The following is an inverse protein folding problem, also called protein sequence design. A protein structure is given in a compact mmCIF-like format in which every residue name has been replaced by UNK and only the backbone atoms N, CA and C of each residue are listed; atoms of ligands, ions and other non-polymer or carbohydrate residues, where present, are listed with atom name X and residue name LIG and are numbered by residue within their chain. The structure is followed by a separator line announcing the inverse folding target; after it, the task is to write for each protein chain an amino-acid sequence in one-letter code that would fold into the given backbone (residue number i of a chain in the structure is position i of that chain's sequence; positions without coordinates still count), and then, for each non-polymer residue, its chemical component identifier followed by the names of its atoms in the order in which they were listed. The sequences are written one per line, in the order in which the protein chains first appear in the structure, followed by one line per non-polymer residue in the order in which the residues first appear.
data_IF_241972966308
#
_entry.id   IF_241972966308
#
_cell.length_a   1.000
_cell.length_b   1.000
_cell.length_c   1.000
_cell.angle_alpha   90.00
_cell.angle_beta   90.00
_cell.angle_gamma   90.00
#
_symmetry.space_group_name_H-M   'P 1'
#
loop_
_entity.id
_entity.type
_entity.pdbx_description
1 polymer ?
#
# COMPACT_ATOMS: atom_id res chain seq x y z
N UNK A 1 -10.02 -18.61 -16.96
CA UNK A 1 -9.62 -18.77 -15.40
C UNK A 1 -8.54 -18.31 -14.80
N UNK A 2 -8.47 -17.36 -14.01
CA UNK A 2 -7.66 -17.20 -12.99
C UNK A 2 -7.34 -17.47 -11.44
N UNK A 3 -6.52 -18.52 -11.38
CA UNK A 3 -7.25 -18.74 -9.55
C UNK A 3 -6.01 -17.91 -8.71
N UNK A 4 -6.63 -17.20 -7.74
CA UNK A 4 -5.25 -16.43 -7.03
C UNK A 4 -5.49 -16.67 -5.09
N UNK A 5 -4.36 -16.63 -4.60
CA UNK A 5 -4.67 -16.63 -3.11
C UNK A 5 -5.89 -15.09 -2.53
N UNK A 6 -5.99 -15.35 -1.50
CA UNK A 6 -6.91 -14.60 -0.76
C UNK A 6 -6.85 -13.24 -0.17
N UNK A 7 -5.08 -13.13 -0.17
CA UNK A 7 -4.24 -11.97 -0.09
C UNK A 7 -4.29 -11.02 -1.65
N UNK A 8 -4.50 -11.27 -2.84
CA UNK A 8 -5.10 -10.91 -4.10
C UNK A 8 -6.39 -10.29 -4.31
N UNK A 9 -7.17 -11.17 -3.75
CA UNK A 9 -8.69 -10.67 -3.69
C UNK A 9 -9.21 -9.33 -4.12
N UNK A 10 -7.90 -8.50 -3.59
CA UNK A 10 -8.42 -6.74 -3.43
C UNK A 10 -8.30 -6.16 -4.97
N UNK A 11 -7.10 -7.24 -5.80
CA UNK A 11 -6.73 -6.82 -7.22
C UNK A 11 -7.18 -7.61 -7.85
N UNK A 12 -8.13 -8.77 -7.32
CA UNK A 12 -8.55 -10.05 -8.69
C UNK A 12 -10.34 -9.68 -8.30
N UNK A 13 -10.85 -8.20 -8.32
CA UNK A 13 -12.39 -8.73 -8.13
C UNK A 13 -13.64 -8.44 -8.80
N UNK A 14 -14.72 -8.36 -9.00
CA UNK A 14 -15.64 -8.07 -10.23
C UNK A 14 -15.44 -5.75 -10.19
N UNK A 15 -15.61 -5.76 -8.99
CA UNK A 15 -15.37 -3.88 -8.45
C UNK A 15 -13.97 -3.33 -9.93
N UNK A 16 -13.07 -4.32 -9.98
CA UNK A 16 -12.03 -3.63 -10.24
C UNK A 16 -12.21 -3.97 -11.63
N UNK A 17 -12.77 -4.89 -11.79
CA UNK A 17 -13.21 -5.18 -13.66
C UNK A 17 -14.26 -3.98 -14.10
N UNK A 18 -15.29 -3.63 -13.51
CA UNK A 18 -15.55 -2.76 -13.67
C UNK A 18 -15.38 -1.67 -13.76
N UNK A 19 -14.44 -1.14 -12.84
CA UNK A 19 -13.01 0.39 -13.13
C UNK A 19 -12.64 0.05 -14.38
N UNK A 20 -12.29 -0.77 -14.71
CA UNK A 20 -11.36 -1.22 -16.06
C UNK A 20 -12.52 -1.03 -16.99
N UNK A 21 -13.55 -1.65 -17.08
CA UNK A 21 -14.56 -1.72 -18.02
C UNK A 21 -14.87 0.22 -18.47
N UNK A 22 -15.40 0.51 -17.20
CA UNK A 22 -15.62 2.20 -17.28
C UNK A 22 -14.43 2.94 -18.29
N UNK A 23 -13.46 2.35 -17.40
CA UNK A 23 -11.78 3.55 -18.85
C UNK A 23 -11.87 3.29 -19.65
N UNK A 24 -12.20 1.54 -20.18
CA UNK A 24 -11.65 1.45 -21.54
C UNK A 24 -13.58 1.81 -22.32
N UNK A 25 -14.53 2.49 -21.72
CA UNK A 25 -16.40 3.41 -21.89
C UNK A 25 -16.61 1.00 -22.65
N UNK A 26 -16.58 0.74 -22.48
CA UNK A 26 -17.34 -0.55 -22.52
C UNK A 26 -18.55 -0.55 -21.76
N UNK A 27 -19.74 -0.51 -21.79
CA UNK A 27 -20.76 -0.96 -21.70
C UNK A 27 -21.04 -2.29 -21.10
N UNK A 28 -21.52 -2.32 -19.13
CA UNK A 28 -22.25 -3.83 -18.88
C UNK A 28 -22.92 -3.96 -18.01
N UNK A 29 -23.59 -5.08 -17.47
CA UNK A 29 -24.77 -4.81 -16.38
C UNK A 29 -24.24 -6.10 -15.61
N UNK A 30 -25.07 -5.93 -14.40
CA UNK A 30 -24.64 -6.95 -13.39
C UNK A 30 -25.89 -7.81 -13.54
N UNK A 31 -25.72 -8.90 -13.37
CA UNK A 31 -26.99 -10.30 -13.14
C UNK A 31 -26.11 -11.19 -12.31
N UNK A 32 -26.57 -10.66 -10.73
CA UNK A 32 -26.22 -11.52 -10.03
C UNK A 32 -24.43 -10.94 -9.13
N UNK A 33 -23.79 -12.15 -9.57
CA UNK A 33 -22.61 -11.98 -9.05
C UNK A 33 -21.90 -12.19 -10.31
N UNK A 34 -22.23 -11.94 -11.36
CA UNK A 34 -21.73 -11.91 -12.98
C UNK A 34 -22.25 -10.57 -13.48
N UNK A 35 -20.88 -10.36 -14.47
CA UNK A 35 -20.57 -9.18 -14.93
C UNK A 35 -21.31 -9.29 -16.55
N UNK A 36 -22.02 -9.06 -17.16
CA UNK A 36 -22.02 -8.89 -18.71
C UNK A 36 -21.84 -7.63 -19.15
N UNK A 37 -20.64 -7.92 -20.40
CA UNK A 37 -20.57 -6.85 -20.91
C UNK A 37 -21.36 -6.03 -22.40
N UNK A 38 -21.73 -5.26 -22.57
CA UNK A 38 -22.54 -4.80 -23.67
C UNK A 38 -21.38 -5.40 -25.11
N UNK A 39 -21.78 -5.11 -26.48
CA UNK A 39 -21.23 -5.10 -27.89
C UNK A 39 -19.59 -5.07 -27.46
N UNK A 40 -18.82 -5.55 -27.55
CA UNK A 40 -17.26 -4.85 -27.59
C UNK A 40 -16.19 -5.36 -28.69
N UNK A 41 -15.55 -4.57 -28.76
CA UNK A 41 -14.48 -5.08 -30.08
C UNK A 41 -13.58 -6.09 -29.72
N UNK A 42 -13.40 -7.29 -30.09
CA UNK A 42 -12.16 -8.65 -29.66
C UNK A 42 -10.66 -7.92 -29.31
N UNK A 43 -10.52 -6.26 -30.28
CA UNK A 43 -9.48 -5.92 -29.86
C UNK A 43 -7.95 -6.64 -30.62
N UNK A 44 -8.39 -7.84 -31.82
CA UNK A 44 -7.49 -8.41 -32.24
C UNK A 44 -7.47 -8.01 -33.65
N UNK A 45 -6.18 -7.61 -34.20
CA UNK A 45 -6.09 -7.35 -35.50
C UNK A 45 -6.39 -8.18 -36.66
N UNK A 46 -6.25 -9.66 -36.38
CA UNK A 46 -6.53 -10.75 -36.91
C UNK A 46 -7.95 -11.27 -37.00
N UNK A 47 -8.88 -10.26 -36.66
CA UNK A 47 -10.16 -10.70 -36.58
C UNK A 47 -11.16 -10.14 -37.68
N UNK A 48 -12.14 -10.23 -38.29
CA UNK A 48 -12.14 -9.84 -39.72
C UNK A 48 -13.38 -8.51 -38.79
N UNK A 49 -13.01 -7.39 -39.74
CA UNK A 49 -13.72 -6.53 -39.83
C UNK A 49 -15.38 -6.67 -39.23
N UNK A 50 -15.84 -5.32 -38.42
CA UNK A 50 -16.99 -5.51 -37.61
C UNK A 50 -17.53 -6.51 -36.82
N UNK A 51 -16.50 -7.90 -35.79
CA UNK A 51 -16.18 -8.44 -34.97
C UNK A 51 -16.36 -7.96 -33.71
N UNK A 52 -17.60 -8.14 -33.68
CA UNK A 52 -18.06 -7.88 -31.79
C UNK A 52 -18.43 -8.97 -31.33
N UNK A 53 -18.23 -8.96 -29.85
CA UNK A 53 -17.84 -9.94 -28.43
C UNK A 53 -18.75 -9.92 -27.64
N UNK A 54 -19.49 -10.58 -26.62
CA UNK A 54 -20.14 -10.29 -25.48
C UNK A 54 -19.11 -10.95 -24.50
N UNK A 55 -18.68 -10.57 -23.40
CA UNK A 55 -18.06 -11.19 -22.49
C UNK A 55 -19.22 -11.47 -21.24
N UNK A 56 -18.82 -12.49 -20.59
CA UNK A 56 -19.17 -12.65 -19.01
C UNK A 56 -18.30 -12.92 -17.84
N UNK A 57 -17.97 -12.21 -17.25
CA UNK A 57 -16.59 -12.36 -15.91
C UNK A 57 -17.81 -12.62 -14.87
N UNK A 58 -17.25 -13.22 -13.56
CA UNK A 58 -17.39 -13.77 -12.79
C UNK A 58 -16.54 -13.89 -11.98
N UNK A 59 -16.66 -13.64 -10.51
CA UNK A 59 -15.55 -14.14 -9.15
C UNK A 59 -15.98 -15.26 -8.51
N UNK A 60 -15.30 -16.23 -8.71
CA UNK A 60 -15.80 -17.35 -7.66
C UNK A 60 -14.53 -17.64 -6.52
N UNK A 61 -15.66 -17.75 -5.15
CA UNK A 61 -15.30 -17.77 -4.16
C UNK A 61 -15.67 -19.56 -3.80
N UNK A 62 -14.28 -20.39 -3.85
CA UNK A 62 -14.43 -21.28 -2.94
C UNK A 62 -13.63 -21.26 -1.56
N UNK A 63 -13.94 -22.48 -0.62
CA UNK A 63 -13.25 -22.18 0.35
C UNK A 63 -12.03 -22.51 0.59
N UNK A 64 -11.37 -22.87 -0.83
CA UNK A 64 -9.62 -23.22 -0.79
C UNK A 64 -8.94 -22.49 -1.74
N UNK A 65 -9.82 -21.97 -2.52
CA UNK A 65 -9.39 -20.66 -4.08
C UNK A 65 -10.58 -19.94 -4.61
N UNK A 66 -10.03 -18.73 -4.64
CA UNK A 66 -10.67 -17.52 -5.34
C UNK A 66 -10.10 -17.61 -6.81
N UNK A 67 -11.07 -17.56 -7.52
CA UNK A 67 -11.30 -17.74 -9.27
C UNK A 67 -11.83 -16.23 -9.97
N UNK A 68 -11.12 -15.84 -10.82
CA UNK A 68 -11.77 -14.56 -11.75
C UNK A 68 -11.90 -15.64 -13.35
N UNK A 69 -13.23 -15.47 -13.74
CA UNK A 69 -13.49 -16.31 -14.76
C UNK A 69 -13.88 -15.01 -15.90
N UNK A 70 -13.49 -15.65 -17.34
CA UNK A 70 -14.33 -14.86 -18.36
C UNK A 70 -14.57 -16.32 -19.42
N UNK A 71 -15.38 -15.71 -20.06
CA UNK A 71 -16.53 -16.74 -20.87
C UNK A 71 -17.00 -15.59 -21.66
N UNK A 72 -16.68 -16.36 -22.92
CA UNK A 72 -17.37 -15.44 -24.47
C UNK A 72 -18.84 -16.01 -24.05
N UNK A 73 -20.01 -15.69 -24.26
CA UNK A 73 -21.34 -15.79 -24.45
C UNK A 73 -22.02 -15.29 -25.89
N UNK A 74 -21.51 -14.30 -26.63
CA UNK A 74 -22.56 -14.14 -27.74
C UNK A 74 -20.67 -13.55 -28.88
N UNK A 75 -20.96 -13.96 -30.22
CA UNK A 75 -20.26 -12.87 -31.30
C UNK A 75 -21.06 -12.29 -31.88
N UNK A 76 -21.11 -11.38 -32.66
CA UNK A 76 -21.47 -10.32 -33.89
C UNK A 76 -20.52 -10.14 -34.57
N UNK A 77 -21.04 -10.11 -36.20
CA UNK A 77 -20.63 -9.99 -37.63
C UNK A 77 -21.52 -8.89 -38.29
N UNK A 78 -21.00 -7.94 -38.12
CA UNK A 78 -21.79 -6.79 -38.66
C UNK A 78 -23.00 -7.00 -38.20
N UNK A 79 -24.43 -7.22 -38.93
CA UNK A 79 -25.65 -7.81 -37.66
C UNK A 79 -26.04 -9.02 -37.48
N UNK A 80 -25.28 -9.92 -37.66
CA UNK A 80 -25.53 -11.21 -37.51
C UNK A 80 -24.70 -11.58 -36.34
N UNK A 81 -25.91 -12.33 -35.68
CA UNK A 81 -25.10 -12.56 -34.16
C UNK A 81 -25.36 -14.42 -34.13
N UNK A 82 -23.92 -14.70 -33.61
CA UNK A 82 -23.72 -16.18 -33.84
C UNK A 82 -23.12 -17.04 -32.31
N UNK A 83 -23.30 -17.68 -32.22
CA UNK A 83 -22.42 -18.71 -31.07
C UNK A 83 -21.49 -18.98 -32.01
N UNK A 84 -20.15 -18.59 -31.12
CA UNK A 84 -18.90 -19.12 -31.46
C UNK A 84 -18.39 -20.72 -31.19
N UNK A 85 -17.79 -20.90 -31.89
CA UNK A 85 -16.56 -22.17 -31.69
C UNK A 85 -16.11 -22.49 -30.20
N UNK A 86 -16.12 -23.64 -29.69
CA UNK A 86 -15.35 -24.15 -28.32
C UNK A 86 -13.74 -23.24 -28.50
N UNK A 87 -13.49 -23.78 -29.44
CA UNK A 87 -11.99 -23.03 -29.70
C UNK A 87 -11.96 -21.78 -29.68
N UNK A 88 -13.09 -21.07 -30.45
CA UNK A 88 -13.14 -19.62 -30.50
C UNK A 88 -13.19 -18.53 -28.99
N UNK A 89 -14.42 -19.40 -28.13
CA UNK A 89 -14.45 -19.16 -27.15
C UNK A 89 -13.22 -19.09 -25.75
N UNK A 90 -12.57 -20.41 -26.35
CA UNK A 90 -11.38 -20.42 -25.52
C UNK A 90 -10.48 -19.70 -25.56
N UNK A 91 -10.08 -19.03 -26.95
CA UNK A 91 -9.27 -17.94 -27.26
C UNK A 91 -10.09 -16.71 -26.85
N UNK A 92 -10.45 -16.12 -27.26
CA UNK A 92 -11.17 -14.65 -26.80
C UNK A 92 -11.07 -15.15 -25.45
N UNK A 93 -11.83 -15.93 -24.28
CA UNK A 93 -12.02 -15.66 -23.43
C UNK A 93 -10.45 -15.37 -22.62
N UNK A 94 -9.44 -15.98 -23.22
CA UNK A 94 -7.92 -16.44 -22.15
C UNK A 94 -7.43 -14.91 -22.74
N UNK A 95 -7.68 -14.65 -24.04
CA UNK A 95 -6.74 -12.56 -24.25
C UNK A 95 -7.71 -11.89 -23.62
N UNK A 96 -9.01 -12.03 -23.10
CA UNK A 96 -9.68 -10.85 -22.57
C UNK A 96 -9.39 -11.21 -21.09
N UNK A 97 -9.06 -12.49 -20.50
CA UNK A 97 -8.57 -12.74 -19.30
C UNK A 97 -7.18 -12.53 -18.78
N UNK A 98 -6.25 -12.41 -20.00
CA UNK A 98 -4.94 -11.99 -19.88
C UNK A 98 -4.90 -10.36 -19.85
N UNK A 99 -5.14 -9.54 -20.58
CA UNK A 99 -5.46 -8.12 -21.01
C UNK A 99 -5.87 -8.09 -19.49
N UNK A 100 -7.42 -7.90 -18.93
CA UNK A 100 -7.19 -7.61 -17.63
C UNK A 100 -6.46 -7.95 -16.38
N UNK A 101 -6.04 -9.04 -16.37
CA UNK A 101 -4.50 -9.20 -15.45
C UNK A 101 -3.54 -8.70 -15.46
N UNK A 102 -3.46 -8.45 -16.81
CA UNK A 102 -2.19 -7.43 -17.09
C UNK A 102 -2.23 -5.97 -16.52
N UNK A 103 -3.79 -5.73 -16.65
CA UNK A 103 -3.70 -4.30 -16.37
C UNK A 103 -3.94 -4.18 -14.79
N UNK A 104 -4.92 -4.84 -14.22
CA UNK A 104 -4.90 -5.16 -12.78
C UNK A 104 -3.81 -4.93 -11.67
N UNK A 105 -2.75 -5.85 -12.60
CA UNK A 105 -1.33 -5.98 -12.14
C UNK A 105 -0.55 -4.46 -12.22
N UNK A 106 -0.51 -3.86 -13.43
CA UNK A 106 -0.31 -3.09 -13.90
C UNK A 106 -1.14 -1.79 -12.87
N UNK A 107 -1.69 -1.46 -12.48
CA UNK A 107 -2.23 -0.86 -11.30
C UNK A 107 -2.04 -0.98 -9.99
N UNK A 108 -2.15 -2.20 -9.54
CA UNK A 108 -1.77 -2.42 -8.39
C UNK A 108 -0.60 -2.15 -8.28
N UNK A 109 0.49 -2.66 -9.10
CA UNK A 109 1.56 -1.85 -9.13
C UNK A 109 2.35 -0.26 -8.87
N UNK A 110 1.38 0.70 -9.40
CA UNK A 110 1.38 1.42 -9.90
C UNK A 110 1.13 2.47 -8.33
N UNK A 111 -0.27 2.13 -8.09
CA UNK A 111 -0.79 2.17 -6.94
C UNK A 111 0.37 1.90 -5.50
N UNK A 112 0.75 1.01 -5.55
CA UNK A 112 1.90 0.62 -4.51
C UNK A 112 3.05 1.69 -4.94
N UNK A 113 3.51 1.98 -5.63
CA UNK A 113 4.75 2.42 -5.71
C UNK A 113 4.86 4.12 -5.39
N UNK A 114 3.04 4.74 -6.03
CA UNK A 114 2.94 5.65 -5.16
C UNK A 114 3.01 5.72 -3.93
N UNK A 115 2.62 4.79 -2.99
CA UNK A 115 1.84 4.90 -1.73
C UNK A 115 3.46 4.82 -1.11
N UNK A 116 4.91 3.91 -1.52
CA UNK A 116 5.67 3.75 -0.98
C UNK A 116 6.64 5.53 -1.41
N UNK A 117 6.19 6.19 -2.37
CA UNK A 117 6.95 7.42 -2.63
C UNK A 117 6.32 8.39 -1.02
N UNK A 118 4.90 8.19 -0.92
CA UNK A 118 4.27 8.84 -0.02
C UNK A 118 4.63 8.37 1.13
N UNK A 119 5.06 7.63 2.05
CA UNK A 119 5.55 6.79 3.27
C UNK A 119 6.85 7.12 2.98
N UNK A 120 7.91 7.37 1.98
CA UNK A 120 9.34 7.79 2.15
C UNK A 120 9.21 8.91 1.93
N UNK A 121 8.21 9.95 1.49
CA UNK A 121 8.22 11.88 1.07
C UNK A 121 9.00 12.17 2.80
N UNK A 122 9.56 13.44 2.44
CA UNK A 122 10.21 13.96 4.00
C UNK A 122 8.89 14.54 4.90
N UNK A 123 9.68 14.28 6.17
CA UNK A 123 8.25 14.71 7.45
C UNK A 123 8.83 16.14 8.21
N UNK A 124 7.74 17.13 8.06
CA UNK A 124 8.42 18.38 8.93
C UNK A 124 8.03 18.06 10.03
N UNK A 125 9.01 18.38 11.11
CA UNK A 125 8.40 18.25 12.45
C UNK A 125 8.99 19.15 13.46
N UNK A 126 8.35 19.28 14.72
CA UNK A 126 8.89 20.56 15.78
C UNK A 126 8.54 19.74 17.22
N UNK A 127 9.69 20.14 17.64
CA UNK A 127 9.85 19.62 19.08
C UNK A 127 8.94 20.78 19.73
N UNK A 128 7.97 19.31 20.69
CA UNK A 128 6.99 20.17 21.71
C UNK A 128 7.44 19.55 22.76
N UNK A 129 5.58 20.11 24.00
CA UNK A 129 5.50 19.55 24.82
C UNK A 129 4.48 18.75 24.69
N UNK A 130 3.94 17.90 25.06
CA UNK A 130 2.49 16.98 25.28
C UNK A 130 1.93 17.60 26.53
N UNK A 131 0.77 16.88 26.17
CA UNK A 131 -0.24 17.10 27.18
C UNK A 131 -0.17 17.24 28.55
N UNK A 132 0.73 16.11 28.47
CA UNK A 132 1.47 15.63 29.84
C UNK A 132 2.65 16.06 30.25
N UNK A 133 3.15 17.40 29.62
CA UNK A 133 4.27 18.14 30.04
C UNK A 133 5.39 17.24 29.82
N UNK A 134 5.22 16.22 28.37
CA UNK A 134 6.34 15.33 28.39
C UNK A 134 7.28 16.02 27.31
N UNK A 135 8.37 16.27 27.07
CA UNK A 135 9.02 16.54 25.82
C UNK A 135 8.45 15.39 24.48
N UNK A 136 7.88 16.15 23.39
CA UNK A 136 7.52 14.72 22.25
C UNK A 136 8.16 15.88 21.09
N UNK A 137 8.45 15.27 19.88
CA UNK A 137 8.45 15.14 18.59
C UNK A 137 7.28 15.57 17.90
N UNK A 138 6.61 16.41 17.11
CA UNK A 138 5.65 16.59 16.62
C UNK A 138 5.80 16.64 14.87
N UNK A 139 4.99 15.25 14.63
CA UNK A 139 5.19 15.16 13.10
C UNK A 139 4.13 15.60 12.19
N UNK A 140 4.33 16.79 11.31
CA UNK A 140 3.20 16.82 10.16
C UNK A 140 2.70 15.70 8.99
N UNK A 141 2.35 14.70 9.98
CA UNK A 141 1.73 13.44 9.07
C UNK A 141 1.30 13.07 9.68
N UNK A 142 0.24 11.92 9.48
CA UNK A 142 -0.61 10.92 9.73
C UNK A 142 0.16 9.89 10.39
N UNK A 143 -0.31 8.85 11.45
CA UNK A 143 -0.11 8.15 11.62
C UNK A 143 1.09 7.10 10.91
N UNK A 144 -0.08 6.65 10.10
CA UNK A 144 0.47 5.23 8.85
C UNK A 144 1.90 6.14 8.43
N UNK A 145 1.98 7.52 8.03
CA UNK A 145 2.90 7.96 6.95
C UNK A 145 4.34 8.04 8.25
N UNK A 146 3.95 8.51 9.58
CA UNK A 146 4.95 8.65 10.82
C UNK A 146 5.85 7.07 11.04
N UNK A 147 4.38 6.19 10.77
CA UNK A 147 5.16 4.88 11.43
C UNK A 147 5.71 4.13 10.54
N UNK A 148 5.64 4.39 9.07
CA UNK A 148 6.56 3.93 7.73
C UNK A 148 7.90 4.50 7.85
N UNK A 149 7.92 5.80 8.51
CA UNK A 149 9.22 6.54 8.10
C UNK A 149 10.23 6.53 9.72
N UNK A 150 9.47 6.16 10.43
CA UNK A 150 9.71 6.38 12.11
C UNK A 150 10.63 4.87 11.56
N UNK A 151 10.06 3.82 10.76
CA UNK A 151 11.03 2.24 11.21
C UNK A 151 11.85 2.60 10.44
N UNK A 152 12.35 3.41 9.32
CA UNK A 152 14.24 3.61 8.92
C UNK A 152 14.64 4.64 9.62
N UNK A 153 14.45 5.65 10.19
CA UNK A 153 14.63 6.53 10.92
C UNK A 153 15.83 6.18 12.57
N UNK A 154 14.72 5.43 13.10
CA UNK A 154 15.33 5.36 14.88
C UNK A 154 16.43 4.34 14.29
N UNK A 155 16.69 3.20 13.32
CA UNK A 155 17.93 2.93 12.74
C UNK A 155 19.07 3.38 12.87
N UNK A 156 19.12 4.46 12.18
CA UNK A 156 19.82 6.03 11.51
C UNK A 156 20.30 6.43 12.74
N UNK A 157 19.70 6.44 13.64
CA UNK A 157 20.10 7.17 15.29
C UNK A 157 20.75 5.79 16.26
N UNK A 158 21.17 4.22 15.75
CA UNK A 158 21.47 3.48 16.97
C UNK A 158 20.35 2.82 17.88
N UNK A 159 19.12 3.08 17.31
CA UNK A 159 18.03 2.15 17.45
C UNK A 159 17.07 1.53 16.97
N UNK A 160 17.15 0.29 17.24
CA UNK A 160 17.11 -1.21 16.41
C UNK A 160 15.49 -1.63 17.16
N UNK A 161 14.85 -2.16 16.00
CA UNK A 161 13.72 -2.25 16.69
C UNK A 161 13.39 -3.89 17.09
N UNK A 162 13.30 -4.27 17.88
CA UNK A 162 13.03 -5.74 18.53
C UNK A 162 11.31 -6.16 18.42
N UNK A 163 10.52 -4.81 19.01
CA UNK A 163 9.39 -5.64 18.71
C UNK A 163 8.23 -4.14 18.42
N UNK A 164 7.04 -4.50 17.68
CA UNK A 164 6.14 -3.85 17.24
C UNK A 164 5.33 -4.05 17.23
N UNK A 165 4.16 -3.16 18.25
CA UNK A 165 2.61 -3.16 18.47
C UNK A 165 2.18 -2.01 17.51
N UNK A 166 1.91 -1.89 16.24
CA UNK A 166 1.29 -0.72 15.56
C UNK A 166 -0.16 -0.76 15.40
N UNK A 167 -1.51 -1.25 15.99
CA UNK A 167 -2.03 -1.16 16.70
C UNK A 167 -2.10 0.01 17.47
N UNK A 168 -1.06 -0.15 18.55
CA UNK A 168 -0.97 0.73 19.81
C UNK A 168 -0.24 2.04 19.48
N UNK A 169 0.62 1.76 18.52
CA UNK A 169 1.97 3.01 17.88
C UNK A 169 2.66 2.67 18.95
N UNK A 170 3.50 1.20 19.45
CA UNK A 170 4.59 1.20 20.19
C UNK A 170 5.30 0.33 19.68
N UNK A 171 6.73 0.47 19.83
CA UNK A 171 8.29 -0.30 19.57
C UNK A 171 9.13 -0.11 20.52
N UNK A 172 9.34 -1.35 20.20
CA UNK A 172 10.24 -1.69 22.05
C UNK A 172 11.78 -1.57 20.83
N UNK A 173 12.78 -0.89 21.52
CA UNK A 173 13.94 -0.45 21.00
C UNK A 173 15.06 -1.47 21.46
N UNK A 174 16.54 -1.22 21.21
CA UNK A 174 17.61 -1.45 21.78
C UNK A 174 18.54 -0.79 21.16
N UNK A 175 19.39 0.31 22.18
CA UNK A 175 19.79 1.43 21.69
C UNK A 175 21.41 0.66 21.61
N UNK A 176 22.18 0.78 20.50
CA UNK A 176 23.29 0.41 20.04
C UNK A 176 23.91 2.18 20.34
N UNK A 177 24.67 2.34 21.11
CA UNK A 177 25.39 3.76 20.96
C UNK A 177 26.37 3.82 19.87
N UNK A 178 26.12 4.86 18.73
CA UNK A 178 26.87 5.51 17.91
C UNK A 178 27.75 6.01 17.96
N UNK A 179 29.04 6.27 17.13
CA UNK A 179 30.14 7.25 17.38
C UNK A 179 29.68 8.77 17.27
N UNK A 180 30.68 9.43 17.47
CA UNK A 180 30.98 11.09 17.35
C UNK A 180 30.52 11.64 16.30
N UNK A 181 31.48 10.87 15.27
CA UNK A 181 31.37 11.22 14.24
C UNK A 181 29.64 10.97 13.50
N UNK A 182 29.46 9.64 13.75
CA UNK A 182 28.03 9.36 13.69
C UNK A 182 27.50 10.36 13.51
N UNK A 183 27.37 10.71 14.87
CA UNK A 183 25.98 11.90 15.42
C UNK A 183 26.10 13.24 14.79
N UNK A 184 27.92 13.56 14.63
CA UNK A 184 27.59 15.04 13.64
C UNK A 184 27.41 14.44 12.12
N UNK A 185 27.34 13.57 11.22
CA UNK A 185 26.63 13.40 10.44
C UNK A 185 25.20 13.46 9.87
N UNK A 186 24.71 13.34 11.39
CA UNK A 186 23.14 13.34 11.50
C UNK A 186 23.11 15.36 11.98
N UNK A 187 23.68 15.56 11.75
CA UNK A 187 23.64 17.20 12.23
C UNK A 187 23.65 17.24 13.60
N UNK A 188 23.47 16.67 14.60
CA UNK A 188 23.79 16.93 16.29
C UNK A 188 24.95 16.52 17.11
N UNK A 189 25.08 16.65 18.33
CA UNK A 189 25.98 16.13 19.31
C UNK A 189 25.39 15.08 19.34
N UNK A 190 26.45 14.16 19.95
CA UNK A 190 26.59 12.69 20.75
C UNK A 190 25.31 12.83 22.22
N UNK A 191 24.18 12.41 22.55
CA UNK A 191 23.68 12.26 23.69
C UNK A 191 24.32 11.05 24.66
N UNK A 192 23.57 11.78 25.89
CA UNK A 192 24.87 10.97 26.66
C UNK A 192 22.97 10.08 27.37
N UNK A 193 23.41 8.77 26.19
CA UNK A 193 22.27 7.84 26.29
C UNK A 193 22.66 6.63 26.53
N UNK A 194 22.50 5.81 27.74
CA UNK A 194 23.25 4.75 28.08
C UNK A 194 22.50 3.36 26.88
N UNK A 195 23.29 2.29 26.60
CA UNK A 195 23.41 1.60 25.97
C UNK A 195 22.11 0.14 26.66
N UNK A 196 21.01 0.31 25.91
CA UNK A 196 19.59 -0.19 26.65
C UNK A 196 18.34 -0.56 25.75
N UNK A 197 17.88 -1.18 26.34
CA UNK A 197 15.94 -1.29 26.10
C UNK A 197 15.40 1.06 26.36
N UNK A 198 15.07 0.57 25.34
CA UNK A 198 13.69 1.74 25.06
C UNK A 198 12.35 1.69 24.42
N UNK A 199 11.45 2.25 25.18
CA UNK A 199 10.11 2.68 23.66
C UNK A 199 10.12 3.73 23.28
N UNK A 200 9.99 3.59 21.87
CA UNK A 200 9.06 4.25 21.56
C UNK A 200 7.30 4.31 21.61
N UNK A 201 6.67 5.65 21.70
CA UNK A 201 5.08 5.84 21.41
C UNK A 201 4.63 6.72 20.75
N UNK A 202 4.12 6.43 18.99
CA UNK A 202 3.47 7.39 18.73
C UNK A 202 1.96 7.21 18.81
N UNK A 203 1.65 8.88 18.99
CA UNK A 203 0.24 8.81 19.09
C UNK A 203 -0.53 9.63 17.89
N UNK A 204 -1.69 9.25 17.31
CA UNK A 204 -2.46 10.18 16.42
C UNK A 204 -2.72 11.61 16.63
N UNK A 205 -2.36 12.78 16.27
CA UNK A 205 -3.07 14.11 16.89
C UNK A 205 -3.89 14.95 15.71
N UNK A 206 -4.89 14.27 15.14
CA UNK A 206 -5.81 14.57 14.26
C UNK A 206 -5.18 14.28 12.83
N UNK A 207 -4.23 15.31 12.22
CA UNK A 207 -3.74 15.26 11.04
C UNK A 207 -2.45 14.99 11.36
N UNK A 208 -1.84 15.55 12.49
CA UNK A 208 -0.44 15.06 13.04
C UNK A 208 -0.21 13.59 13.75
N UNK A 209 1.22 13.72 14.52
CA UNK A 209 1.37 12.59 15.22
C UNK A 209 2.17 12.85 16.35
N UNK A 210 2.71 12.51 16.98
CA UNK A 210 3.35 12.64 18.35
C UNK A 210 3.64 11.58 18.53
N UNK A 211 5.64 11.66 19.00
CA UNK A 211 6.52 10.61 19.28
C UNK A 211 6.91 11.16 20.24
N UNK A 212 7.12 10.28 21.37
CA UNK A 212 7.40 9.75 22.47
C UNK A 212 8.80 8.78 22.58
N UNK A 213 10.03 8.75 23.37
CA UNK A 213 10.72 7.97 23.55
C UNK A 213 10.60 7.89 24.87
N UNK A 214 10.58 6.57 25.65
CA UNK A 214 10.75 6.28 27.00
C UNK A 214 12.36 5.53 27.34
N UNK A 215 12.72 5.68 28.13
CA UNK A 215 13.61 4.34 29.13
C UNK A 215 12.88 3.16 29.33
N UNK A 216 13.75 2.28 29.68
CA UNK A 216 13.52 1.15 30.07
C UNK A 216 12.06 1.05 31.38
N UNK A 217 12.77 2.04 32.16
CA UNK A 217 11.59 2.43 33.29
C UNK A 217 9.90 2.96 32.85
N UNK A 218 9.95 3.31 31.40
CA UNK A 218 8.86 4.01 31.06
C UNK A 218 8.67 5.54 31.65
N UNK A 219 10.34 5.87 31.67
CA UNK A 219 10.80 7.54 32.25
C UNK A 219 10.57 7.74 30.69
N UNK A 220 9.60 9.01 30.30
CA UNK A 220 10.32 9.67 28.76
C UNK A 220 11.40 10.58 29.06
N UNK A 221 11.50 10.70 28.00
CA UNK A 221 13.36 11.20 27.72
C UNK A 221 12.92 12.47 27.71
N UNK A 222 14.00 13.80 28.76
CA UNK A 222 13.65 14.75 28.73
C UNK A 222 15.17 15.56 28.71
N UNK A 223 14.98 17.10 29.07
CA UNK A 223 15.87 18.10 28.71
C UNK A 223 16.60 17.86 27.69
N UNK A 224 18.03 18.34 27.92
CA UNK A 224 18.96 17.97 26.68
C UNK A 224 19.16 16.52 25.95
N UNK A 225 18.87 15.83 26.69
CA UNK A 225 18.73 13.97 25.87
C UNK A 225 18.06 14.19 24.89
N UNK A 226 16.80 14.40 25.42
CA UNK A 226 15.31 14.40 24.53
C UNK A 226 15.69 15.77 23.46
N UNK A 227 16.31 16.82 23.26
CA UNK A 227 16.53 17.87 22.77
C UNK A 227 17.24 17.53 21.35
N UNK A 228 18.58 16.37 22.10
CA UNK A 228 19.51 15.84 20.78
C UNK A 228 18.86 14.77 19.85
N UNK A 229 18.08 13.97 20.29
CA UNK A 229 17.44 12.81 20.19
C UNK A 229 16.59 13.45 19.36
N UNK A 230 15.76 13.97 19.10
CA UNK A 230 14.13 14.36 18.48
C UNK A 230 15.17 15.80 17.67
N UNK A 231 16.09 16.31 17.85
CA UNK A 231 16.77 16.94 16.57
C UNK A 231 17.55 16.41 15.30
N UNK A 232 17.99 15.23 16.08
CA UNK A 232 18.45 14.00 15.22
C UNK A 232 17.33 13.42 14.65
N UNK A 233 15.77 12.85 14.72
CA UNK A 233 15.30 12.20 14.01
C UNK A 233 14.46 13.53 13.03
N UNK A 234 14.37 14.50 13.59
CA UNK A 234 13.87 15.93 12.71
C UNK A 234 15.05 16.02 11.53
N UNK A 235 16.40 15.75 11.93
CA UNK A 235 17.53 16.04 10.58
C UNK A 235 17.04 14.67 9.30
N UNK A 236 17.16 13.81 10.21
CA UNK A 236 16.85 12.52 9.42
C UNK A 236 15.28 12.36 9.03
N UNK A 237 13.87 12.87 9.47
CA UNK A 237 12.73 12.72 8.88
C UNK A 237 12.75 13.60 8.04
N UNK A 238 13.80 14.78 7.65
CA UNK A 238 13.52 16.05 6.82
C UNK A 238 14.33 15.83 5.55
N UNK A 239 14.96 14.29 5.38
CA UNK A 239 15.40 14.30 4.17
C UNK A 239 14.57 12.79 3.43
#
# INVERSE_FOLDING_TARGET
MIVYESNKKQVYNLKQIERLLKEQQIGYHLEGKKLVTDWTETGRVDDLKNTQIRYQIEEVNARQANALTVSVLQMKRDDTVFTPSLADKQRYASDRLNQFVGELNSTYQKQQQELRGVQSSPIQSAIATDSNGRIALVLNASFEKAWHRLASALPALGFEISEEQGARGIRELVYKPLSQEEWLRIGTQLPELEKGDYQMQLAAAGKQSAVVISDEKKTALSGKQAQIIYQALQNVLAK
#
